data_IF_824601321900
#
_entry.id   IF_824601321900
#
_cell.length_a   1.000
_cell.length_b   1.000
_cell.length_c   1.000
_cell.angle_alpha   90.00
_cell.angle_beta   90.00
_cell.angle_gamma   90.00
#
_symmetry.space_group_name_H-M   'P 1'
#
loop_
_entity.id
_entity.type
_entity.pdbx_description
1 polymer ?
#
# COMPACT_ATOMS: atom_id res chain seq x y z
N UNK A 1 33.90 -1.60 -17.36
CA UNK A 1 33.21 -1.01 -16.59
C UNK A 1 31.66 -2.24 -17.10
N UNK A 2 31.08 -2.94 -15.64
CA UNK A 2 29.99 -4.05 -15.72
C UNK A 2 28.89 -2.82 -16.49
N UNK A 3 28.48 -3.82 -16.97
CA UNK A 3 27.00 -3.78 -17.87
C UNK A 3 26.12 -2.64 -17.10
N UNK A 4 25.70 -1.63 -16.83
CA UNK A 4 24.57 -1.17 -16.04
C UNK A 4 23.09 -2.25 -16.42
N UNK A 5 22.42 -2.24 -15.34
CA UNK A 5 21.06 -2.83 -15.71
C UNK A 5 20.30 -1.60 -16.06
N UNK A 6 19.21 -2.42 -17.08
CA UNK A 6 18.08 -1.30 -17.11
C UNK A 6 16.81 -1.26 -16.53
N UNK A 7 16.59 0.04 -16.14
CA UNK A 7 15.66 -0.39 -15.31
C UNK A 7 14.48 0.72 -15.12
N UNK A 8 13.50 0.14 -15.39
CA UNK A 8 11.87 0.57 -15.99
C UNK A 8 11.23 1.14 -14.98
N UNK A 9 11.19 2.64 -14.31
CA UNK A 9 10.29 3.19 -13.69
C UNK A 9 9.19 3.53 -13.79
N UNK A 10 7.73 2.53 -13.62
CA UNK A 10 6.48 2.70 -13.91
C UNK A 10 5.73 3.36 -12.99
N UNK A 11 5.02 4.42 -13.36
CA UNK A 11 4.22 5.14 -12.43
C UNK A 11 2.99 6.15 -13.17
N UNK A 12 2.30 6.64 -12.28
CA UNK A 12 1.04 6.89 -12.38
C UNK A 12 -0.35 6.04 -12.14
N UNK A 13 -1.01 6.08 -13.34
CA UNK A 13 -2.22 5.34 -13.77
C UNK A 13 -3.48 5.44 -13.44
N UNK A 14 -4.04 4.18 -13.56
CA UNK A 14 -6.49 4.85 -13.28
C UNK A 14 -6.35 4.93 -11.80
N UNK A 15 -5.83 4.68 -11.19
CA UNK A 15 -5.99 4.08 -9.43
C UNK A 15 -6.66 5.73 -9.19
N UNK A 16 -7.08 6.21 -8.18
CA UNK A 16 -7.39 7.24 -6.78
C UNK A 16 -6.12 7.71 -6.08
N UNK A 17 -4.85 6.60 -6.21
CA UNK A 17 -3.58 7.62 -5.76
C UNK A 17 -2.34 7.69 -6.89
N UNK A 18 -3.16 7.79 -8.10
CA UNK A 18 -2.31 8.59 -9.32
C UNK A 18 -1.13 9.59 -8.83
N UNK A 19 -1.18 10.69 -8.09
CA UNK A 19 -0.56 11.60 -7.53
C UNK A 19 0.27 10.87 -6.58
N UNK A 20 0.18 10.02 -5.80
CA UNK A 20 1.05 9.69 -4.73
C UNK A 20 2.05 8.66 -5.66
N UNK A 21 1.76 7.99 -6.48
CA UNK A 21 2.52 7.15 -7.69
C UNK A 21 3.34 8.15 -8.43
N UNK A 22 2.90 9.52 -8.47
CA UNK A 22 4.20 10.38 -9.21
C UNK A 22 5.53 10.65 -7.81
N UNK A 23 4.87 11.29 -6.79
CA UNK A 23 5.56 11.32 -5.76
C UNK A 23 6.20 10.22 -5.26
N UNK A 24 6.26 9.18 -5.37
CA UNK A 24 7.05 7.97 -4.85
C UNK A 24 7.95 7.74 -5.80
N UNK A 25 7.50 7.64 -7.59
CA UNK A 25 8.72 7.69 -8.15
C UNK A 25 9.24 9.02 -8.67
N UNK A 26 9.14 10.02 -8.61
CA UNK A 26 10.37 11.23 -8.52
C UNK A 26 11.19 10.48 -7.25
N UNK A 27 10.48 10.72 -6.18
CA UNK A 27 11.64 9.90 -4.87
C UNK A 27 12.35 8.48 -5.06
N UNK A 28 12.04 7.75 -5.80
CA UNK A 28 12.88 6.46 -6.14
C UNK A 28 13.62 7.05 -7.38
N UNK A 29 13.35 7.66 -8.18
CA UNK A 29 14.28 8.48 -9.55
C UNK A 29 15.36 8.96 -9.55
N UNK A 30 15.16 10.20 -7.90
CA UNK A 30 15.99 10.76 -7.33
C UNK A 30 17.18 9.76 -6.11
N UNK A 31 16.77 9.30 -5.84
CA UNK A 31 18.00 8.44 -5.24
C UNK A 31 17.99 6.66 -5.44
N UNK A 32 17.82 6.29 -6.70
CA UNK A 32 18.34 5.30 -7.09
C UNK A 32 19.43 5.25 -7.88
N UNK A 33 20.61 4.47 -7.82
CA UNK A 33 21.71 3.58 -7.58
C UNK A 33 22.50 4.47 -9.59
N UNK A 34 22.41 5.40 -9.88
CA UNK A 34 22.73 5.98 -11.45
C UNK A 34 24.11 5.08 -11.69
N UNK A 35 24.98 5.10 -11.08
CA UNK A 35 26.40 4.16 -11.16
C UNK A 35 26.14 2.50 -11.54
N UNK A 36 24.81 1.98 -11.22
CA UNK A 36 24.91 0.68 -11.07
C UNK A 36 23.47 0.53 -12.24
N UNK A 37 22.90 1.19 -12.20
CA UNK A 37 21.47 0.85 -13.22
C UNK A 37 21.35 2.55 -13.53
N UNK A 38 21.03 1.95 -15.20
CA UNK A 38 20.31 3.15 -16.30
C UNK A 38 18.91 2.88 -16.07
N UNK A 39 18.31 4.26 -16.31
CA UNK A 39 17.00 3.98 -15.45
C UNK A 39 15.56 4.82 -16.95
N UNK A 40 15.02 4.52 -17.18
CA UNK A 40 13.74 4.95 -17.95
C UNK A 40 12.39 4.87 -17.71
N UNK A 41 12.01 6.33 -17.16
CA UNK A 41 10.89 6.49 -16.11
C UNK A 41 9.82 6.17 -17.42
N UNK A 42 8.16 5.20 -17.11
CA UNK A 42 7.69 5.03 -17.69
C UNK A 42 6.58 5.79 -17.08
N UNK A 43 5.52 6.56 -18.22
CA UNK A 43 4.10 7.05 -17.21
C UNK A 43 3.03 6.22 -17.73
N UNK A 44 1.98 6.12 -17.04
CA UNK A 44 0.59 5.96 -17.38
C UNK A 44 -0.37 7.07 -17.10
N UNK A 45 -1.45 7.81 -17.82
CA UNK A 45 -2.36 8.66 -17.52
C UNK A 45 -3.58 8.06 -16.75
N UNK A 46 -4.18 9.04 -15.94
CA UNK A 46 -5.59 8.55 -15.54
C UNK A 46 -6.65 7.91 -16.56
N UNK A 47 -6.43 7.96 -17.77
CA UNK A 47 -7.37 7.47 -18.98
C UNK A 47 -6.16 6.10 -19.12
N UNK A 48 -5.20 5.77 -19.01
CA UNK A 48 -4.89 4.60 -19.29
C UNK A 48 -3.66 4.45 -19.90
N UNK A 49 -3.02 6.03 -20.78
CA UNK A 49 -2.11 6.20 -21.95
C UNK A 49 -0.94 5.54 -20.94
N UNK A 50 -0.07 4.55 -21.54
CA UNK A 50 1.59 4.63 -21.65
C UNK A 50 2.11 5.70 -22.01
N UNK A 51 3.49 6.14 -21.65
CA UNK A 51 4.07 7.11 -22.47
C UNK A 51 5.62 6.80 -21.60
N UNK A 52 6.37 6.69 -22.32
CA UNK A 52 7.79 7.05 -22.39
C UNK A 52 8.57 8.54 -21.96
N UNK A 53 8.24 8.98 -20.85
CA UNK A 53 8.55 10.36 -20.43
C UNK A 53 9.78 10.81 -20.88
N UNK A 54 9.85 11.51 -22.67
CA UNK A 54 11.15 12.32 -23.03
C UNK A 54 11.83 12.99 -21.85
N UNK A 55 11.00 13.80 -21.07
CA UNK A 55 11.49 15.13 -20.41
C UNK A 55 11.45 14.61 -18.60
N UNK A 56 12.04 12.91 -18.65
CA UNK A 56 11.91 12.64 -17.45
C UNK A 56 12.89 13.50 -16.67
N UNK A 57 13.86 14.38 -17.42
CA UNK A 57 15.05 14.82 -16.59
C UNK A 57 14.11 16.62 -15.96
N UNK A 58 12.63 16.75 -16.13
CA UNK A 58 12.49 17.70 -15.30
C UNK A 58 11.27 17.24 -14.16
N UNK A 59 11.07 15.99 -14.37
CA UNK A 59 10.90 15.17 -13.00
C UNK A 59 12.08 15.01 -11.97
N UNK A 60 12.87 14.42 -12.44
CA UNK A 60 14.66 13.87 -11.74
C UNK A 60 14.54 15.89 -11.04
N UNK A 61 14.45 16.73 -11.61
CA UNK A 61 14.90 17.96 -10.87
C UNK A 61 13.94 18.29 -10.23
N UNK A 62 12.44 18.39 -10.38
CA UNK A 62 11.65 18.73 -9.49
C UNK A 62 11.52 17.80 -7.80
N UNK A 63 11.56 19.22 -7.05
CA UNK A 63 11.76 19.06 -5.58
C UNK A 63 10.89 18.24 -5.13
N UNK A 64 10.93 17.23 -4.73
CA UNK A 64 9.61 16.41 -4.13
C UNK A 64 8.43 16.79 -3.12
N UNK A 65 9.11 17.80 -2.39
CA UNK A 65 8.82 18.70 -1.03
C UNK A 65 8.04 19.47 -1.89
N UNK A 66 8.40 20.58 -3.08
CA UNK A 66 7.63 21.78 -4.10
C UNK A 66 6.31 20.70 -4.35
N UNK A 67 6.47 19.57 -4.85
CA UNK A 67 5.04 18.92 -5.42
C UNK A 67 4.38 18.90 -4.06
N UNK A 68 4.67 17.99 -3.17
CA UNK A 68 3.85 17.73 -2.19
C UNK A 68 3.60 19.09 -1.18
N UNK A 69 4.23 20.00 -1.41
CA UNK A 69 3.31 21.94 -1.17
C UNK A 69 2.31 21.94 -1.59
N UNK A 70 2.04 22.01 -3.82
CA UNK A 70 1.43 22.17 -4.53
C UNK A 70 -0.16 20.99 -3.98
N UNK A 71 0.00 20.22 -4.09
CA UNK A 71 -0.79 19.15 -4.01
C UNK A 71 -1.93 18.90 -2.31
N UNK A 72 -0.94 19.67 -1.53
CA UNK A 72 -1.54 20.55 -0.04
C UNK A 72 -2.34 21.78 -0.78
N UNK A 73 -2.33 22.25 -1.85
CA UNK A 73 -3.45 23.61 -2.01
C UNK A 73 -3.84 23.21 -2.90
N UNK A 74 -4.18 22.07 -3.41
CA UNK A 74 -5.66 21.64 -4.09
C UNK A 74 -5.11 21.71 -5.50
N UNK A 75 -4.16 22.65 -5.98
CA UNK A 75 -4.42 23.15 -7.54
C UNK A 75 -4.22 21.86 -8.36
N UNK A 76 -4.88 21.33 -9.60
CA UNK A 76 -5.07 20.45 -10.05
C UNK A 76 -4.00 20.43 -11.20
N UNK A 77 -3.78 21.74 -11.48
CA UNK A 77 -2.56 21.88 -12.52
C UNK A 77 -1.11 21.85 -11.75
N UNK A 78 -1.34 21.58 -10.97
CA UNK A 78 0.48 21.66 -9.71
C UNK A 78 1.46 20.66 -10.15
N UNK A 79 0.83 19.38 -11.15
CA UNK A 79 1.35 18.25 -10.97
C UNK A 79 2.36 18.28 -12.33
N UNK A 80 4.18 18.41 -11.72
CA UNK A 80 4.89 18.54 -12.94
C UNK A 80 4.96 16.99 -13.69
N UNK A 81 4.28 16.03 -13.02
CA UNK A 81 4.21 15.04 -13.96
C UNK A 81 2.50 14.97 -14.66
N UNK A 82 1.65 15.69 -14.76
CA UNK A 82 0.64 15.24 -15.29
C UNK A 82 0.55 15.69 -16.68
N UNK A 83 1.83 17.15 -16.31
CA UNK A 83 2.33 17.96 -17.93
C UNK A 83 3.34 16.95 -18.63
N UNK A 84 3.65 16.51 -17.82
CA UNK A 84 5.04 15.32 -18.34
C UNK A 84 4.12 14.35 -19.09
N UNK A 85 3.05 13.49 -18.25
CA UNK A 85 2.46 12.61 -19.00
C UNK A 85 1.37 12.67 -19.99
N UNK A 86 0.93 13.97 -20.22
CA UNK A 86 0.04 15.15 -21.01
C UNK A 86 1.08 15.01 -22.54
N UNK A 87 2.18 15.08 -22.51
CA UNK A 87 2.68 15.84 -23.10
C UNK A 87 4.16 14.50 -24.01
N UNK A 88 4.03 13.53 -23.13
CA UNK A 88 5.02 12.28 -23.45
C UNK A 88 4.63 11.74 -24.81
N UNK A 89 5.64 10.45 -24.66
CA UNK A 89 5.68 9.89 -26.28
C UNK A 89 4.86 8.43 -26.26
N UNK A 90 3.64 8.03 -26.65
CA UNK A 90 3.02 6.60 -26.17
C UNK A 90 3.91 5.38 -26.29
N UNK A 91 4.23 4.94 -25.46
CA UNK A 91 5.11 3.61 -25.26
C UNK A 91 4.15 2.48 -25.33
N UNK A 92 4.46 1.67 -25.92
CA UNK A 92 3.73 -0.22 -25.93
C UNK A 92 5.28 -0.76 -25.35
N UNK A 93 4.51 -1.60 -24.28
CA UNK A 93 5.40 -2.81 -23.92
C UNK A 93 5.37 -3.97 -24.95
N UNK A 94 6.08 -4.30 -25.86
CA UNK A 94 6.00 -5.72 -26.90
C UNK A 94 5.49 -7.29 -25.75
N UNK A 95 4.68 -7.44 -26.36
CA UNK A 95 3.91 -8.64 -25.36
C UNK A 95 4.78 -9.96 -25.75
N UNK A 96 6.12 -10.17 -26.89
CA UNK A 96 6.94 -10.96 -27.00
C UNK A 96 7.64 -12.16 -25.85
N UNK A 97 7.71 -12.86 -25.46
CA UNK A 97 8.27 -13.23 -24.12
C UNK A 97 9.53 -13.35 -24.60
N UNK A 98 10.32 -12.29 -23.65
CA UNK A 98 11.92 -11.39 -23.55
C UNK A 98 12.48 -10.64 -24.15
N UNK A 99 11.26 -10.02 -24.73
CA UNK A 99 11.18 -8.79 -25.52
C UNK A 99 10.84 -7.62 -24.78
N UNK A 100 11.57 -7.54 -23.92
CA UNK A 100 11.59 -6.04 -22.98
C UNK A 100 11.84 -4.65 -23.76
N UNK A 101 11.43 -4.80 -24.93
CA UNK A 101 11.33 -4.10 -25.97
C UNK A 101 10.38 -2.59 -25.69
N UNK A 102 10.63 -1.84 -24.91
CA UNK A 102 9.37 -0.02 -25.75
C UNK A 102 9.61 0.57 -26.89
N UNK A 103 8.19 0.02 -27.70
CA UNK A 103 8.16 0.66 -28.89
C UNK A 103 7.76 1.89 -29.08
N UNK A 104 8.85 2.91 -29.54
CA UNK A 104 8.59 4.31 -29.65
C UNK A 104 7.88 4.44 -31.26
N UNK A 105 6.59 4.96 -31.26
CA UNK A 105 5.75 4.83 -32.22
C UNK A 105 6.39 6.10 -33.15
N UNK A 106 7.21 7.16 -32.55
CA UNK A 106 7.66 7.80 -33.66
C UNK A 106 9.17 8.18 -33.91
N UNK A 107 9.78 6.92 -33.59
CA UNK A 107 11.08 6.73 -33.72
C UNK A 107 11.28 5.67 -34.05
N UNK A 108 12.05 5.46 -35.19
CA UNK A 108 12.56 3.65 -35.76
C UNK A 108 13.18 3.00 -34.79
N UNK A 109 12.76 1.55 -34.07
CA UNK A 109 12.78 0.52 -33.64
C UNK A 109 14.43 1.31 -32.59
N UNK A 110 14.43 1.90 -31.75
CA UNK A 110 15.36 1.63 -31.00
C UNK A 110 14.80 1.02 -29.37
N UNK A 111 14.82 -0.25 -29.58
CA UNK A 111 14.69 -1.49 -28.63
C UNK A 111 15.67 -1.09 -27.91
N UNK A 112 15.10 -0.53 -26.37
CA UNK A 112 15.76 -0.62 -25.27
C UNK A 112 15.23 -1.53 -24.42
N UNK A 113 15.25 -2.79 -24.54
CA UNK A 113 15.34 -3.98 -23.81
C UNK A 113 15.39 -3.73 -22.09
N UNK A 114 14.15 -3.65 -21.30
CA UNK A 114 14.54 -3.93 -19.68
C UNK A 114 15.16 -4.61 -19.27
N UNK A 115 15.98 -4.62 -18.27
CA UNK A 115 16.53 -5.62 -17.44
C UNK A 115 15.27 -6.09 -16.20
N UNK A 116 14.40 -4.97 -15.68
CA UNK A 116 13.36 -5.27 -14.51
C UNK A 116 12.72 -4.27 -14.70
N UNK A 117 11.60 -4.24 -14.30
CA UNK A 117 10.31 -3.05 -13.90
C UNK A 117 10.42 -2.54 -12.50
N UNK A 118 10.54 -1.53 -12.35
CA UNK A 118 10.09 -1.36 -10.84
C UNK A 118 8.60 -0.46 -10.81
N UNK A 119 7.20 -1.14 -10.50
CA UNK A 119 6.28 -0.17 -10.97
C UNK A 119 5.28 0.65 -9.38
N UNK A 120 6.45 1.44 -9.39
CA UNK A 120 5.42 2.51 -8.27
C UNK A 120 4.27 3.07 -8.52
N UNK A 121 3.23 2.37 -8.49
CA UNK A 121 2.10 1.79 -8.72
C UNK A 121 1.04 2.03 -7.68
N UNK A 122 0.38 2.84 -7.19
CA UNK A 122 -0.46 2.53 -6.08
C UNK A 122 -1.85 2.52 -6.05
N UNK A 123 -2.61 1.19 -5.24
CA UNK A 123 -3.81 0.78 -5.31
C UNK A 123 -4.61 0.44 -6.46
N UNK A 124 -6.13 0.39 -7.15
CA UNK A 124 -6.22 -0.70 -8.12
C UNK A 124 -5.67 -0.60 -9.58
N UNK A 125 -5.35 -1.24 -10.32
CA UNK A 125 -4.64 -1.91 -11.09
C UNK A 125 -3.02 -1.39 -10.83
N UNK A 126 -2.27 -1.49 -9.81
CA UNK A 126 -0.71 -1.87 -9.42
C UNK A 126 -0.72 -2.68 -8.52
N UNK A 127 -1.45 -2.55 -7.39
CA UNK A 127 -1.53 -3.40 -6.65
C UNK A 127 -1.94 -4.83 -6.58
N UNK A 128 -3.24 -5.11 -7.53
CA UNK A 128 -3.88 -6.04 -7.39
C UNK A 128 -4.18 -7.24 -8.18
N UNK A 129 -2.78 -7.61 -8.39
CA UNK A 129 -2.38 -8.36 -9.60
C UNK A 129 -2.57 -8.21 -11.23
N UNK A 130 -3.10 -6.95 -11.70
CA UNK A 130 -3.48 -6.97 -13.16
C UNK A 130 -1.74 -6.66 -13.93
N UNK A 131 -1.34 -5.59 -13.31
CA UNK A 131 0.13 -5.43 -13.76
C UNK A 131 0.88 -6.06 -14.23
N UNK A 132 1.12 -6.68 -12.61
CA UNK A 132 1.62 -7.94 -12.68
C UNK A 132 2.01 -9.25 -13.48
N UNK A 133 0.43 -9.39 -13.74
CA UNK A 133 -0.22 -10.52 -14.84
C UNK A 133 0.45 -9.61 -15.99
N UNK A 134 0.58 -8.60 -16.74
CA UNK A 134 1.05 -8.20 -18.03
C UNK A 134 2.60 -8.54 -17.87
N UNK A 135 3.41 -8.06 -17.02
CA UNK A 135 4.72 -8.46 -16.86
C UNK A 135 5.10 -10.10 -16.52
N UNK A 136 4.06 -11.08 -15.72
CA UNK A 136 4.44 -12.07 -16.14
C UNK A 136 4.27 -12.54 -17.87
N UNK A 137 3.56 -12.41 -18.39
CA UNK A 137 3.22 -12.71 -19.99
C UNK A 137 4.02 -12.42 -20.38
N UNK A 138 4.90 -11.00 -20.18
CA UNK A 138 5.85 -10.54 -21.42
C UNK A 138 6.85 -11.07 -20.56
N UNK A 139 7.38 -11.56 -19.52
CA UNK A 139 8.18 -12.66 -19.07
C UNK A 139 10.01 -11.45 -18.33
N UNK A 140 8.85 -10.48 -18.00
CA UNK A 140 9.72 -9.24 -17.06
C UNK A 140 10.06 -9.45 -15.63
N UNK A 141 10.89 -9.24 -15.55
CA UNK A 141 11.12 -9.50 -13.87
C UNK A 141 10.37 -8.27 -13.13
N UNK A 142 10.32 -7.62 -12.15
CA UNK A 142 9.58 -6.50 -11.42
C UNK A 142 9.62 -6.45 -9.85
N UNK A 143 9.98 -5.83 -9.11
CA UNK A 143 9.88 -5.47 -7.89
C UNK A 143 8.37 -5.71 -7.35
N UNK A 144 8.07 -6.02 -6.52
CA UNK A 144 7.32 -6.11 -5.51
C UNK A 144 6.62 -7.88 -6.07
N UNK A 145 5.44 -7.82 -5.38
CA UNK A 145 4.39 -9.37 -5.19
C UNK A 145 4.11 -10.01 -6.46
N UNK A 146 4.17 -11.31 -6.81
CA UNK A 146 3.58 -12.00 -7.80
C UNK A 146 1.86 -11.82 -8.19
N UNK A 147 1.46 -12.19 -8.96
CA UNK A 147 -0.38 -11.70 -9.71
C UNK A 147 -1.03 -12.54 -8.19
N UNK A 148 -0.65 -13.47 -7.53
CA UNK A 148 -1.20 -14.10 -6.75
C UNK A 148 -0.98 -13.22 -5.23
N UNK A 149 -0.12 -12.36 -4.99
CA UNK A 149 0.40 -11.83 -3.61
C UNK A 149 -0.37 -10.64 -4.10
N UNK A 150 -0.10 -9.99 -5.03
CA UNK A 150 -1.04 -8.34 -4.92
C UNK A 150 -2.33 -9.10 -5.41
N UNK A 151 -3.02 -9.91 -5.84
CA UNK A 151 -4.14 -9.66 -5.64
C UNK A 151 -4.93 -10.38 -4.35
N UNK A 152 -4.18 -10.90 -3.23
CA UNK A 152 -4.69 -11.71 -2.54
C UNK A 152 -4.08 -10.54 -1.05
N UNK A 153 -3.56 -9.90 -1.59
CA UNK A 153 -2.89 -8.37 -0.18
C UNK A 153 -3.61 -7.55 -0.71
N UNK A 154 -3.96 -7.30 -1.84
CA UNK A 154 -5.07 -6.07 -2.13
C UNK A 154 -6.55 -6.27 -1.49
N UNK A 155 -7.15 -7.71 -1.58
CA UNK A 155 -8.48 -8.26 -1.40
C UNK A 155 -8.85 -8.56 -0.10
N UNK A 156 -9.28 -7.36 1.05
CA UNK A 156 -9.29 -7.59 2.80
C UNK A 156 -10.26 -9.08 2.73
N UNK A 157 -10.76 -9.30 2.28
CA UNK A 157 -11.88 -10.49 2.66
C UNK A 157 -10.81 -12.26 2.34
N UNK A 158 -10.28 -11.73 1.15
CA UNK A 158 -9.35 -12.96 1.13
C UNK A 158 -7.95 -12.98 2.00
N UNK A 159 -7.31 -12.07 2.00
CA UNK A 159 -6.59 -11.69 3.33
C UNK A 159 -6.59 -12.23 4.07
N UNK A 160 -8.28 -11.96 4.89
CA UNK A 160 -8.44 -12.07 6.34
C UNK A 160 -8.33 -13.91 6.46
N UNK A 161 -8.79 -14.31 5.35
CA UNK A 161 -9.32 -15.83 5.18
C UNK A 161 -7.52 -16.84 5.30
N UNK A 162 -7.11 -15.68 4.50
CA UNK A 162 -5.33 -16.67 4.64
C UNK A 162 -4.91 -16.39 6.07
N UNK A 163 -5.19 -15.16 6.20
CA UNK A 163 -4.58 -14.93 7.59
C UNK A 163 -5.56 -15.64 8.82
N UNK A 164 -6.44 -16.37 8.82
CA UNK A 164 -7.40 -17.09 9.68
C UNK A 164 -6.49 -18.45 9.39
N UNK A 165 -6.61 -18.69 8.20
CA UNK A 165 -5.73 -20.22 7.80
C UNK A 165 -4.23 -20.49 9.01
N UNK A 166 -3.74 -19.25 8.70
CA UNK A 166 -2.37 -19.18 9.10
C UNK A 166 -2.01 -18.35 10.71
N UNK A 167 -3.30 -18.65 11.20
CA UNK A 167 -3.87 -18.80 12.52
C UNK A 167 -3.00 -17.33 13.61
N UNK A 168 -3.12 -16.34 12.50
CA UNK A 168 -2.80 -14.91 12.94
C UNK A 168 -4.02 -14.42 13.23
N UNK A 169 -3.57 -13.45 14.76
CA UNK A 169 -4.57 -12.90 15.59
C UNK A 169 -4.96 -11.67 14.56
N UNK A 170 -6.51 -11.67 14.21
CA UNK A 170 -7.19 -10.84 13.39
C UNK A 170 -8.82 -10.19 14.24
N UNK A 171 -9.23 -8.92 13.75
CA UNK A 171 -10.33 -8.47 14.25
C UNK A 171 -11.59 -9.18 13.83
N UNK A 172 -12.78 -10.04 14.77
CA UNK A 172 -13.48 -10.31 14.32
C UNK A 172 -14.36 -9.21 12.96
N UNK A 173 -14.83 -10.15 11.77
CA UNK A 173 -15.46 -9.36 10.45
C UNK A 173 -16.31 -9.95 10.17
N UNK A 174 -17.33 -9.62 9.44
CA UNK A 174 -18.39 -10.12 8.14
C UNK A 174 -17.98 -9.49 6.92
N UNK A 175 -18.23 -10.55 5.95
CA UNK A 175 -18.30 -10.23 4.54
C UNK A 175 -19.65 -10.30 4.20
N UNK A 176 -20.02 -8.98 3.46
CA UNK A 176 -21.35 -9.01 2.37
C UNK A 176 -20.79 -8.92 1.23
N UNK A 177 -21.64 -9.16 0.39
CA UNK A 177 -21.90 -8.64 -1.60
C UNK A 177 -22.79 -7.30 -1.31
N UNK A 178 -22.45 -6.72 -2.02
CA UNK A 178 -23.14 -5.54 -2.58
C UNK A 178 -25.06 -5.93 -3.13
N UNK A 179 -24.59 -6.95 -4.04
CA UNK A 179 -25.87 -7.58 -3.92
C UNK A 179 -26.89 -8.51 -2.71
N UNK A 180 -26.22 -8.47 -1.74
CA UNK A 180 -27.02 -8.96 -0.52
C UNK A 180 -27.56 -7.84 -0.05
N UNK A 181 -26.97 -6.78 0.23
CA UNK A 181 -27.00 -5.41 0.97
C UNK A 181 -27.98 -4.87 0.20
N UNK A 182 -28.43 -4.73 -1.22
CA UNK A 182 -29.15 -4.55 -1.77
C UNK A 182 -30.50 -4.92 -1.56
N UNK A 183 -30.45 -6.25 -2.03
CA UNK A 183 -31.39 -7.17 -1.62
C UNK A 183 -32.13 -7.57 -0.48
N UNK A 184 -31.95 -7.77 0.60
CA UNK A 184 -32.11 -7.54 2.13
C UNK A 184 -31.78 -6.59 3.41
N UNK A 185 -31.76 -5.25 3.17
CA UNK A 185 -30.77 -4.88 4.29
C UNK A 185 -31.30 -4.83 5.85
N UNK A 186 -32.32 -5.30 5.87
CA UNK A 186 -32.70 -5.83 6.91
C UNK A 186 -31.86 -7.26 7.59
N UNK A 187 -31.92 -7.68 6.79
CA UNK A 187 -30.72 -9.31 7.08
C UNK A 187 -29.86 -8.83 7.05
N UNK A 188 -28.64 -8.39 6.26
CA UNK A 188 -27.86 -7.81 6.71
C UNK A 188 -27.20 -7.21 7.69
N UNK A 189 -27.84 -5.98 8.25
CA UNK A 189 -27.96 -5.53 9.68
C UNK A 189 -28.19 -6.60 10.49
N UNK A 190 -28.79 -7.44 10.49
CA UNK A 190 -28.88 -8.01 11.45
C UNK A 190 -27.67 -9.47 11.78
N UNK A 191 -27.32 -9.80 10.41
CA UNK A 191 -26.06 -10.75 10.49
C UNK A 191 -25.12 -9.65 10.92
N UNK A 192 -24.61 -8.48 11.11
CA UNK A 192 -23.69 -7.74 11.25
C UNK A 192 -23.70 -7.62 12.62
N UNK A 193 -25.09 -7.14 13.22
CA UNK A 193 -25.53 -7.13 14.79
C UNK A 193 -24.93 -8.43 15.71
N UNK A 194 -25.46 -9.62 14.88
CA UNK A 194 -25.07 -11.08 15.25
C UNK A 194 -23.69 -11.34 15.51
N UNK A 195 -22.96 -11.02 14.78
CA UNK A 195 -21.12 -11.02 14.92
C UNK A 195 -20.69 -10.22 15.44
N UNK A 196 -20.92 -8.94 15.55
CA UNK A 196 -20.02 -8.12 15.75
C UNK A 196 -20.75 -6.90 16.51
N UNK A 197 -19.85 -6.32 17.68
CA UNK A 197 -20.07 -5.28 18.23
C UNK A 197 -19.51 -4.00 17.85
N UNK A 198 -20.58 -2.78 18.05
CA UNK A 198 -19.95 -1.69 18.10
C UNK A 198 -19.39 -0.59 18.78
N UNK A 199 -18.54 0.19 18.32
CA UNK A 199 -18.15 0.42 17.04
C UNK A 199 -17.96 -0.74 15.68
N UNK A 200 -18.40 -0.66 14.23
CA UNK A 200 -17.63 -1.09 13.33
C UNK A 200 -17.18 -0.24 12.00
N UNK A 201 -15.80 -0.58 11.34
CA UNK A 201 -15.40 -0.19 10.34
C UNK A 201 -16.25 -1.33 8.68
N UNK A 202 -16.59 -0.32 8.60
CA UNK A 202 -17.04 -0.88 6.75
C UNK A 202 -16.39 -0.39 5.94
N UNK A 203 -15.70 -1.08 4.81
CA UNK A 203 -14.32 -1.31 4.37
C UNK A 203 -15.21 -1.96 2.79
N UNK A 204 -14.70 -1.18 1.48
CA UNK A 204 -14.88 -2.43 -0.03
C UNK A 204 -13.87 -3.33 0.64
N UNK A 205 -13.92 -4.23 0.00
CA UNK A 205 -13.03 -4.80 0.24
C UNK A 205 -11.35 -5.27 -1.18
N UNK A 206 -11.62 -4.42 -2.01
CA UNK A 206 -10.63 -4.62 -2.78
C UNK A 206 -10.49 -2.86 -3.29
N UNK A 207 -9.92 -2.46 -2.38
CA UNK A 207 -9.64 -0.44 -2.57
C UNK A 207 -8.33 -0.25 -1.48
N UNK A 208 -7.75 0.89 -1.76
CA UNK A 208 -6.39 1.26 -1.04
C UNK A 208 -6.95 2.12 -0.11
N UNK A 209 -5.93 3.24 0.26
CA UNK A 209 -5.75 4.60 0.91
C UNK A 209 -7.30 4.84 1.91
N UNK A 210 -7.91 4.27 2.46
CA UNK A 210 -9.08 4.46 3.13
C UNK A 210 -9.88 5.06 2.55
N UNK A 211 -10.20 4.99 1.12
CA UNK A 211 -11.66 5.18 -0.05
C UNK A 211 -12.61 4.46 0.75
N UNK A 212 -13.80 5.31 0.96
CA UNK A 212 -15.04 4.56 1.18
C UNK A 212 -15.07 3.69 2.07
N UNK A 213 -14.11 3.76 3.20
CA UNK A 213 -14.10 3.24 4.60
C UNK A 213 -14.66 4.02 5.37
N UNK A 214 -15.63 3.54 6.52
CA UNK A 214 -16.19 4.36 7.31
C UNK A 214 -17.02 3.74 8.26
N UNK A 215 -16.44 4.43 9.55
CA UNK A 215 -16.67 4.04 11.29
C UNK A 215 -18.22 4.43 10.81
N UNK A 216 -19.40 3.03 11.82
CA UNK A 216 -20.21 3.53 12.26
C UNK A 216 -20.14 2.88 13.84
N UNK A 217 -20.89 3.60 14.65
CA UNK A 217 -20.85 3.87 16.22
C UNK A 217 -22.70 3.03 16.60
N UNK A 218 -22.97 3.12 15.79
CA UNK A 218 -24.82 2.66 16.24
C UNK A 218 -25.36 2.18 14.72
N UNK A 219 -26.68 1.62 14.76
CA UNK A 219 -27.11 0.72 13.59
C UNK A 219 -27.87 2.00 13.00
N UNK A 220 -28.12 3.37 13.94
CA UNK A 220 -28.35 4.25 12.47
C UNK A 220 -27.18 4.73 11.42
N UNK A 221 -26.31 4.52 11.82
CA UNK A 221 -24.71 5.11 10.78
C UNK A 221 -24.50 3.89 9.86
N UNK A 222 -25.12 2.58 10.37
CA UNK A 222 -24.89 1.46 9.85
C UNK A 222 -24.72 1.04 8.32
N UNK A 223 -26.24 1.78 8.11
CA UNK A 223 -26.95 1.49 6.71
C UNK A 223 -26.11 2.85 5.41
N UNK A 224 -25.85 3.66 6.70
CA UNK A 224 -25.30 4.85 5.17
C UNK A 224 -24.05 4.23 5.03
N UNK A 225 -23.21 4.12 5.83
CA UNK A 225 -21.75 3.11 5.71
C UNK A 225 -21.70 2.32 4.51
N UNK A 226 -22.95 1.04 4.99
CA UNK A 226 -23.14 -0.08 3.66
C UNK A 226 -23.11 0.13 2.14
N UNK A 227 -24.10 1.21 2.50
CA UNK A 227 -24.03 2.30 1.32
C UNK A 227 -23.32 2.73 0.17
N UNK A 228 -22.50 3.44 1.10
CA UNK A 228 -20.92 4.09 0.63
C UNK A 228 -20.21 2.92 0.44
N UNK A 229 -19.73 2.28 1.10
CA UNK A 229 -19.07 1.14 0.70
C UNK A 229 -19.40 0.32 -0.65
N UNK A 230 -20.61 -0.02 -0.79
CA UNK A 230 -21.06 -0.87 -1.87
C UNK A 230 -21.35 0.38 -3.02
N UNK A 231 -20.63 1.70 -3.21
CA UNK A 231 -20.53 2.10 -4.58
C UNK A 231 -18.93 1.93 -5.10
N UNK A 232 -17.97 1.32 -4.28
CA UNK A 232 -16.60 1.54 -4.47
C UNK A 232 -16.42 -0.23 -4.85
N UNK A 233 -17.26 -0.85 -4.25
CA UNK A 233 -16.96 -2.23 -4.46
C UNK A 233 -17.85 -3.33 -4.50
N UNK A 234 -18.43 -4.56 -5.09
CA UNK A 234 -18.81 -5.56 -4.88
C UNK A 234 -18.64 -6.33 -3.78
N UNK A 235 -17.79 -6.33 -2.81
CA UNK A 235 -17.90 -6.68 -2.18
C UNK A 235 -17.20 -6.20 -0.61
N UNK A 236 -18.08 -6.28 0.62
CA UNK A 236 -17.83 -5.01 1.81
C UNK A 236 -17.31 -6.35 3.12
N UNK A 237 -16.30 -5.30 3.11
CA UNK A 237 -15.77 -6.16 4.99
C UNK A 237 -15.99 -4.89 5.74
N UNK A 238 -16.89 -5.62 7.09
CA UNK A 238 -17.72 -5.14 7.83
C UNK A 238 -16.48 -5.66 9.36
N UNK A 239 -15.70 -4.84 10.12
CA UNK A 239 -14.75 -5.17 11.17
C UNK A 239 -15.43 -4.64 12.84
N UNK A 240 -14.97 -4.97 13.59
CA UNK A 240 -15.46 -4.73 14.67
C UNK A 240 -13.99 -3.65 15.36
N UNK A 241 -14.10 -2.65 15.48
CA UNK A 241 -13.85 -1.93 16.13
C UNK A 241 -12.87 -2.43 17.11
N UNK A 242 -11.40 -2.10 17.35
CA UNK A 242 -10.64 -2.25 18.54
C UNK A 242 -10.16 -1.28 19.56
N UNK A 243 -10.58 -1.09 20.84
CA UNK A 243 -10.49 -0.01 21.23
C UNK A 243 -11.69 0.16 22.82
N UNK A 244 -11.83 0.30 23.77
CA UNK A 244 -12.32 0.65 24.88
C UNK A 244 -13.69 1.43 24.68
N UNK A 245 -15.19 1.04 25.60
CA UNK A 245 -15.65 2.30 25.17
C UNK A 245 -15.76 3.47 25.49
N UNK A 246 -16.08 4.69 24.49
CA UNK A 246 -15.47 5.98 24.94
C UNK A 246 -15.95 6.19 26.66
N UNK A 247 -15.76 6.40 27.19
CA UNK A 247 -15.87 6.87 29.16
C UNK A 247 -16.95 8.04 28.38
N UNK A 248 -17.91 7.28 29.28
CA UNK A 248 -19.36 8.37 29.42
C UNK A 248 -18.60 9.40 29.96
N UNK A 249 -18.83 10.86 28.76
CA UNK A 249 -18.58 11.82 29.40
C UNK A 249 -18.85 12.00 30.60
N UNK A 250 -17.93 11.85 31.53
CA UNK A 250 -17.91 12.70 32.85
C UNK A 250 -18.27 14.63 32.76
N UNK A 251 -18.90 15.01 33.00
CA UNK A 251 -19.51 16.51 32.98
C UNK A 251 -18.34 16.87 33.47
N UNK A 252 -17.23 18.13 32.49
CA UNK A 252 -16.17 18.61 32.69
C UNK A 252 -16.44 19.25 34.22
N UNK A 253 -15.60 18.99 35.33
CA UNK A 253 -15.40 19.86 36.21
C UNK A 253 -14.35 21.37 35.94
N UNK A 254 -14.99 21.95 35.95
CA UNK A 254 -14.67 23.42 35.29
C UNK A 254 -12.98 23.72 36.38
N UNK A 255 -12.17 24.05 35.68
CA UNK A 255 -10.76 24.23 36.68
C UNK A 255 -9.39 23.65 36.12
N UNK A 256 -9.76 22.25 35.86
CA UNK A 256 -8.52 21.93 35.25
C UNK A 256 -7.73 21.39 33.98
N UNK A 257 -6.98 22.62 33.36
CA UNK A 257 -5.92 22.35 32.03
C UNK A 257 -5.63 21.42 31.66
N UNK A 258 -5.38 20.49 32.60
CA UNK A 258 -4.22 18.81 32.17
C UNK A 258 -5.07 17.96 31.88
N UNK A 259 -6.66 17.94 32.22
CA UNK A 259 -6.92 16.65 31.73
C UNK A 259 -7.40 16.31 30.61
N UNK A 260 -7.80 17.29 29.18
CA UNK A 260 -8.72 17.01 28.49
C UNK A 260 -7.33 16.57 27.29
N UNK A 261 -6.26 16.16 27.52
CA UNK A 261 -5.06 15.37 26.49
C UNK A 261 -4.97 13.62 27.11
N UNK A 262 -4.99 13.57 28.07
CA UNK A 262 -5.29 12.26 28.81
C UNK A 262 -6.64 11.43 28.31
N UNK A 263 -7.12 12.25 28.86
CA UNK A 263 -8.82 11.23 28.49
C UNK A 263 -8.82 11.05 27.48
N UNK A 264 -8.72 11.24 26.12
CA UNK A 264 -8.78 10.78 24.76
C UNK A 264 -8.15 9.22 24.03
N UNK A 265 -6.75 9.62 24.72
CA UNK A 265 -6.04 8.34 24.58
C UNK A 265 -6.27 7.21 25.01
N UNK A 266 -6.73 7.20 25.88
CA UNK A 266 -6.78 5.64 26.85
C UNK A 266 -7.91 4.97 25.92
N UNK A 267 -8.74 5.28 25.07
CA UNK A 267 -9.67 4.84 24.40
C UNK A 267 -9.34 4.38 23.17
N UNK A 268 -8.58 4.64 22.61
CA UNK A 268 -8.07 4.29 20.87
C UNK A 268 -7.44 3.11 20.80
N UNK A 269 -7.36 2.19 20.18
CA UNK A 269 -6.19 1.04 19.07
C UNK A 269 -5.05 1.96 19.31
N UNK A 270 -3.64 1.47 19.08
CA UNK A 270 -2.31 2.11 18.66
C UNK A 270 -2.51 1.36 17.56
N UNK A 271 -2.00 1.88 16.82
CA UNK A 271 -1.76 1.54 15.24
C UNK A 271 0.04 1.43 15.09
N UNK A 272 0.28 0.34 14.36
CA UNK A 272 1.45 -0.15 14.36
C UNK A 272 1.57 -0.46 13.02
N UNK A 273 2.66 -0.32 12.24
CA UNK A 273 3.81 -0.60 10.77
C UNK A 273 4.60 -0.95 11.09
N UNK A 274 5.03 -2.10 10.29
CA UNK A 274 6.54 -2.84 10.07
C UNK A 274 6.45 -2.92 8.37
N UNK A 275 7.99 -2.73 8.09
CA UNK A 275 8.05 -2.70 6.55
C UNK A 275 8.69 -4.57 6.95
N UNK A 276 8.09 -5.25 5.67
CA UNK A 276 8.83 -6.57 5.23
C UNK A 276 9.70 -6.53 4.01
N UNK A 277 10.89 -7.16 3.80
CA UNK A 277 11.74 -7.28 2.47
C UNK A 277 12.29 -8.58 2.49
N UNK A 278 12.30 -8.65 1.35
CA UNK A 278 12.81 -10.70 0.96
C UNK A 278 11.41 -11.14 0.21
N UNK A 279 11.99 -12.05 -0.34
CA UNK A 279 11.48 -13.32 -1.40
C UNK A 279 11.00 -14.58 0.29
N UNK A 280 11.57 -15.63 0.00
CA UNK A 280 11.18 -16.96 0.64
C UNK A 280 12.16 -17.01 2.20
N UNK A 281 12.42 -16.06 1.98
CA UNK A 281 13.34 -15.47 3.25
C UNK A 281 13.24 -14.00 4.07
N UNK A 282 11.94 -13.58 3.98
CA UNK A 282 11.53 -12.45 4.42
C UNK A 282 12.27 -11.67 5.67
N UNK A 283 12.56 -10.58 6.11
CA UNK A 283 13.17 -9.96 7.15
C UNK A 283 11.95 -8.89 7.48
N UNK A 284 11.95 -8.10 9.20
CA UNK A 284 11.12 -7.20 9.27
C UNK A 284 11.96 -5.75 10.05
N UNK A 285 11.65 -5.27 9.49
CA UNK A 285 12.14 -3.98 10.17
C UNK A 285 12.13 -3.48 11.65
N UNK A 286 12.56 -2.58 12.69
CA UNK A 286 11.99 -2.40 13.16
C UNK A 286 10.37 -1.60 13.23
N UNK A 287 9.36 -1.95 14.48
CA UNK A 287 8.18 -1.54 14.47
C UNK A 287 8.25 0.32 14.77
N UNK A 288 7.25 0.89 13.97
CA UNK A 288 6.93 1.88 13.53
C UNK A 288 5.39 2.24 14.41
N UNK A 289 5.38 3.45 15.21
CA UNK A 289 3.94 3.67 15.71
C UNK A 289 3.56 5.18 14.80
N UNK A 290 1.94 5.21 14.39
CA UNK A 290 1.15 5.80 13.93
C UNK A 290 0.58 6.67 14.92
N UNK A 291 0.58 7.84 15.29
CA UNK A 291 -0.07 8.28 15.94
C UNK A 291 -0.79 9.21 15.56
N UNK A 292 -2.11 8.96 15.61
CA UNK A 292 -3.28 9.52 14.42
C UNK A 292 -3.55 11.08 14.80
N UNK A 293 -3.69 12.26 14.29
CA UNK A 293 -4.35 13.87 14.71
C UNK A 293 -5.60 13.46 14.81
N UNK A 294 -6.57 12.56 14.04
CA UNK A 294 -7.75 12.97 13.59
C UNK A 294 -8.60 11.20 14.29
N UNK A 295 -9.95 11.60 15.13
CA UNK A 295 -10.11 10.07 15.05
C UNK A 295 -10.28 8.88 14.46
N UNK A 296 -9.84 9.41 12.72
CA UNK A 296 -9.70 8.50 11.95
C UNK A 296 -8.59 8.50 10.87
N UNK A 297 -7.75 8.02 10.59
CA UNK A 297 -6.70 7.35 9.69
C UNK A 297 -7.17 7.70 8.44
N UNK A 298 -7.89 8.80 8.23
CA UNK A 298 -8.17 8.53 6.30
C UNK A 298 -7.11 9.10 5.43
N UNK A 299 -7.55 8.81 3.72
CA UNK A 299 -6.29 9.87 2.84
C UNK A 299 -5.61 10.95 2.87
N UNK A 300 -6.77 11.97 3.84
CA UNK A 300 -6.05 13.47 3.97
C UNK A 300 -4.98 13.11 5.31
N UNK A 301 -5.17 12.36 6.12
CA UNK A 301 -4.22 12.27 6.98
C UNK A 301 -3.35 11.53 6.81
N UNK A 302 -3.40 10.42 5.94
CA UNK A 302 -1.97 9.76 5.13
C UNK A 302 -0.92 10.63 4.98
N UNK A 303 -1.53 11.63 3.38
CA UNK A 303 -0.73 12.17 2.52
C UNK A 303 -0.87 13.82 2.35
N UNK A 304 -1.82 14.56 3.02
CA UNK A 304 -1.67 15.92 2.87
C UNK A 304 -2.08 16.46 4.22
N UNK A 305 -2.20 16.29 5.16
CA UNK A 305 -2.31 16.58 6.62
C UNK A 305 -1.21 16.65 7.53
N UNK A 306 -1.02 18.01 8.32
CA UNK A 306 0.78 17.61 9.36
C UNK A 306 -0.21 16.76 10.85
N UNK A 307 -1.08 15.93 10.56
CA UNK A 307 -2.10 15.55 12.11
C UNK A 307 -1.33 14.13 12.44
N UNK A 308 -0.82 13.43 11.59
CA UNK A 308 -0.16 12.36 12.27
C UNK A 308 0.86 12.55 12.40
N UNK A 309 1.68 11.68 13.32
CA UNK A 309 2.48 11.73 14.24
C UNK A 309 3.24 10.05 14.17
N UNK A 310 4.74 10.07 13.34
CA UNK A 310 5.18 8.95 13.14
C UNK A 310 5.99 8.48 14.40
N UNK A 311 6.21 7.61 15.00
CA UNK A 311 7.06 7.11 16.05
C UNK A 311 8.23 6.18 15.49
N UNK A 312 9.21 6.17 15.56
CA UNK A 312 10.38 4.93 15.03
C UNK A 312 11.22 5.51 16.06
N UNK A 313 11.75 4.16 16.64
CA UNK A 313 11.07 3.18 16.87
C UNK A 313 9.80 3.45 17.62
N UNK A 314 8.84 2.39 17.90
CA UNK A 314 7.79 2.31 18.30
C UNK A 314 7.81 1.80 20.12
N UNK A 315 7.86 2.99 20.53
CA UNK A 315 7.64 2.38 22.06
C UNK A 315 6.56 1.05 23.10
N UNK A 316 7.67 0.19 22.62
CA UNK A 316 7.49 -1.04 22.82
C UNK A 316 7.94 -1.89 23.67
N UNK A 317 7.55 -2.80 24.44
CA UNK A 317 7.95 -3.63 25.16
C UNK A 317 9.09 -4.66 23.91
N UNK A 318 10.37 -5.47 24.89
CA UNK A 318 11.10 -6.16 23.59
C UNK A 318 10.34 -7.34 23.08
N UNK A 319 9.44 -7.87 24.21
CA UNK A 319 8.58 -8.85 23.71
C UNK A 319 7.53 -8.67 23.22
N UNK A 320 6.70 -7.41 23.02
CA UNK A 320 5.89 -7.03 21.69
C UNK A 320 6.29 -6.70 20.53
N UNK A 321 7.37 -5.99 20.66
CA UNK A 321 8.25 -6.01 18.97
C UNK A 321 8.45 -7.06 18.49
N UNK A 322 9.08 -8.14 19.33
CA UNK A 322 9.47 -9.42 18.33
C UNK A 322 8.02 -10.10 18.00
N UNK A 323 7.06 -10.23 18.84
CA UNK A 323 5.54 -10.78 18.34
C UNK A 323 5.16 -10.17 17.29
N UNK A 324 5.00 -8.72 16.99
CA UNK A 324 4.77 -7.63 16.04
C UNK A 324 5.88 -8.07 14.46
N UNK A 325 6.81 -7.95 14.74
CA UNK A 325 7.56 -8.30 13.69
C UNK A 325 7.79 -9.87 13.06
N UNK A 326 7.52 -11.18 14.03
CA UNK A 326 7.07 -12.31 13.56
C UNK A 326 5.74 -12.49 13.12
N UNK A 327 4.91 -11.71 13.78
CA UNK A 327 3.31 -11.81 13.06
C UNK A 327 3.03 -11.18 11.48
N UNK A 328 4.16 -10.14 11.31
CA UNK A 328 4.47 -9.52 9.99
C UNK A 328 5.04 -10.80 9.10
N UNK A 329 5.85 -10.89 9.65
CA UNK A 329 6.72 -12.19 8.69
C UNK A 329 6.01 -13.56 8.16
N UNK A 330 4.67 -13.62 9.36
CA UNK A 330 4.06 -14.71 8.97
C UNK A 330 2.81 -13.99 7.87
N UNK A 331 2.16 -13.02 7.98
CA UNK A 331 1.49 -12.01 7.40
C UNK A 331 1.91 -12.19 5.76
N UNK A 332 3.24 -11.80 5.63
CA UNK A 332 3.98 -11.86 4.61
C UNK A 332 3.53 -13.11 3.83
N UNK A 333 4.16 -14.13 4.24
CA UNK A 333 4.22 -15.57 3.99
C UNK A 333 2.68 -15.97 3.99
N UNK A 334 1.82 -15.89 4.71
CA UNK A 334 0.29 -16.02 4.40
C UNK A 334 -0.34 -15.64 2.96
N UNK A 335 0.05 -14.73 2.71
CA UNK A 335 -0.31 -13.84 1.23
C UNK A 335 0.47 -14.01 0.06
N UNK A 336 1.30 -15.42 0.26
CA UNK A 336 2.42 -15.65 -0.77
C UNK A 336 3.24 -14.15 -1.84
N UNK A 337 3.48 -13.20 -1.00
CA UNK A 337 4.37 -12.03 -1.33
C UNK A 337 5.49 -11.82 -0.94
N UNK A 338 6.31 -11.14 -1.98
CA UNK A 338 7.56 -11.53 -2.55
C UNK A 338 8.14 -10.09 -2.36
N UNK A 339 9.48 -9.53 -2.18
CA UNK A 339 10.45 -8.30 -2.41
C UNK A 339 9.94 -7.65 -0.92
N UNK A 340 8.49 -6.59 -1.16
CA UNK A 340 8.25 -5.77 -0.24
C UNK A 340 6.94 -6.01 0.43
N UNK A 341 6.44 -5.48 1.59
CA UNK A 341 5.07 -4.86 2.11
C UNK A 341 5.16 -4.25 3.32
N UNK A 342 4.17 -3.55 3.26
CA UNK A 342 3.97 -3.17 4.60
C UNK A 342 2.94 -3.77 5.35
N UNK A 343 3.00 -4.54 6.38
CA UNK A 343 1.86 -4.88 7.52
C UNK A 343 1.40 -4.05 8.67
N UNK A 344 0.11 -3.63 8.99
CA UNK A 344 -0.16 -2.80 9.38
C UNK A 344 -0.89 -3.56 10.28
N UNK A 345 -0.87 -3.07 11.93
CA UNK A 345 -1.16 -3.53 13.57
C UNK A 345 -1.94 -2.75 14.34
N UNK A 346 -3.24 -3.78 14.54
CA UNK A 346 -4.00 -2.70 15.60
C UNK A 346 -3.75 -3.41 16.99
N UNK A 347 -3.52 -2.60 18.21
CA UNK A 347 -3.22 -2.99 19.50
C UNK A 347 -4.07 -2.43 20.29
N UNK A 348 -4.53 -3.13 21.09
CA UNK A 348 -5.85 -2.76 22.39
C UNK A 348 -4.98 -1.57 23.02
N UNK A 349 -5.39 -0.71 23.75
CA UNK A 349 -4.91 0.34 24.22
C UNK A 349 -4.57 0.29 25.64
N UNK A 350 -5.55 -0.72 26.34
CA UNK A 350 -5.33 -1.10 27.94
C UNK A 350 -5.70 -2.85 28.08
N UNK A 351 -5.18 -2.79 29.25
CA UNK A 351 -5.97 -3.90 29.46
C UNK A 351 -4.70 -5.52 29.60
N UNK A 352 -5.17 -6.07 28.27
CA UNK A 352 -4.07 -7.20 27.40
C UNK A 352 -3.49 -7.01 26.63
N UNK A 353 -3.93 -5.86 25.82
CA UNK A 353 -2.79 -5.03 25.04
C UNK A 353 -2.91 -6.34 23.96
N UNK A 354 -3.93 -6.73 23.31
CA UNK A 354 -3.85 -8.08 22.45
C UNK A 354 -3.39 -7.28 20.92
N UNK A 355 -2.30 -7.82 20.28
CA UNK A 355 -2.53 -7.60 19.22
C UNK A 355 -3.16 -8.28 17.88
N UNK A 356 -3.81 -7.48 16.66
CA UNK A 356 -4.31 -8.02 16.08
C UNK A 356 -3.39 -7.42 14.08
N UNK A 357 -3.35 -8.42 13.69
CA UNK A 357 -3.04 -7.99 12.46
C UNK A 357 -4.00 -7.25 11.43
N UNK A 358 -3.59 -5.89 10.87
CA UNK A 358 -4.72 -5.53 10.19
C UNK A 358 -4.94 -5.54 8.97
N UNK A 359 -3.93 -5.61 8.25
CA UNK A 359 -3.78 -5.74 6.77
C UNK A 359 -2.11 -6.06 5.94
N UNK A 360 -2.18 -6.08 4.88
CA UNK A 360 -0.63 -5.82 4.17
C UNK A 360 -1.06 -4.63 3.09
N UNK A 361 0.25 -4.49 2.89
CA UNK A 361 0.07 -3.28 1.80
C UNK A 361 1.07 -3.63 0.77
N UNK A 362 0.60 -4.37 -0.32
CA UNK A 362 1.91 -4.82 -1.45
C UNK A 362 3.28 -3.88 -2.36
N UNK A 363 2.49 -2.95 -2.01
CA UNK A 363 3.20 -1.46 -2.42
C UNK A 363 2.85 -0.41 -2.01
N UNK A 364 3.58 -0.64 -0.93
CA UNK A 364 3.28 1.27 0.30
C UNK A 364 3.67 2.00 0.09
N UNK A 365 3.34 3.38 0.16
CA UNK A 365 3.80 4.63 -0.24
C UNK A 365 5.61 4.35 -0.47
N UNK A 366 6.36 5.49 -1.30
CA UNK A 366 7.71 4.83 -1.51
C UNK A 366 8.27 6.64 -1.48
N UNK A 367 7.90 7.52 -1.21
CA UNK A 367 8.76 8.50 -0.88
C UNK A 367 9.50 8.63 0.51
N UNK A 368 10.19 8.93 0.69
CA UNK A 368 11.61 9.59 1.73
C UNK A 368 10.65 9.70 2.66
N UNK A 369 9.44 10.13 3.14
CA UNK A 369 8.65 10.84 3.95
C UNK A 369 7.74 9.67 4.38
N UNK A 370 7.84 8.58 3.73
CA UNK A 370 7.00 7.37 3.71
C UNK A 370 7.49 6.48 4.54
N UNK A 371 6.49 5.80 5.19
CA UNK A 371 6.67 4.86 6.60
C UNK A 371 7.74 3.78 6.15
N UNK A 372 6.91 2.70 4.83
CA UNK A 372 8.36 1.99 4.45
C UNK A 372 9.35 2.08 4.06
N UNK A 373 10.11 3.25 3.80
CA UNK A 373 11.73 4.05 3.43
C UNK A 373 12.22 4.16 5.27
N UNK A 374 11.43 4.79 6.40
CA UNK A 374 11.59 5.33 7.42
C UNK A 374 12.42 3.87 8.22
N UNK A 375 11.48 3.10 8.36
CA UNK A 375 11.64 1.66 8.80
C UNK A 375 12.73 1.36 8.44
N UNK A 376 13.49 0.76 7.43
CA UNK A 376 14.06 0.23 7.11
C UNK A 376 15.46 1.62 7.55
N UNK A 377 15.57 2.49 6.78
CA UNK A 377 16.17 3.51 7.67
C UNK A 377 16.82 3.28 9.32
N UNK A 378 15.70 3.27 9.84
CA UNK A 378 15.95 3.54 11.26
C UNK A 378 16.33 2.06 11.68
N UNK A 379 15.98 0.69 11.16
CA UNK A 379 16.83 -0.73 10.83
C UNK A 379 18.21 -0.47 10.47
N UNK A 380 18.81 0.35 9.59
CA UNK A 380 20.27 0.51 9.35
C UNK A 380 20.68 0.70 8.06
N UNK A 381 18.77 0.30 7.04
CA UNK A 381 19.16 0.17 5.48
C UNK A 381 18.77 1.33 4.81
N UNK A 382 19.86 2.12 4.32
CA UNK A 382 19.63 3.46 3.46
C UNK A 382 18.52 3.49 2.46
N UNK A 383 17.89 4.40 1.88
CA UNK A 383 16.87 4.70 0.96
C UNK A 383 17.38 4.15 -0.46
N UNK A 384 18.69 4.58 -0.76
CA UNK A 384 19.61 4.03 -1.89
C UNK A 384 19.79 2.44 -1.99
N UNK A 385 19.79 1.87 -0.81
CA UNK A 385 20.25 0.67 -0.15
C UNK A 385 19.12 -0.36 -0.72
N UNK A 386 18.00 0.25 -0.74
CA UNK A 386 16.67 -0.55 -0.08
C UNK A 386 16.13 -0.94 -1.72
N UNK A 387 16.40 0.47 -2.30
CA UNK A 387 15.71 0.63 -4.02
C UNK A 387 16.77 -1.10 -5.26
N UNK A 388 18.33 -0.64 -4.34
CA UNK A 388 19.04 -1.69 -4.84
C UNK A 388 18.42 -3.42 -4.42
N UNK A 389 18.09 -3.20 -2.97
CA UNK A 389 18.29 -4.66 -2.79
C UNK A 389 16.83 -4.99 -3.56
N UNK A 390 15.90 -4.11 -3.61
CA UNK A 390 14.30 -4.13 -4.42
C UNK A 390 14.36 -4.74 -5.61
N UNK A 391 15.70 -4.43 -6.41
CA UNK A 391 15.64 -4.48 -7.87
C UNK A 391 16.84 -6.34 -8.04
N UNK A 392 17.36 -6.50 -7.20
CA UNK A 392 17.82 -7.79 -6.96
C UNK A 392 17.14 -8.73 -6.42
N UNK A 393 16.02 -8.57 -5.59
CA UNK A 393 15.21 -9.31 -5.29
C UNK A 393 13.84 -9.88 -6.17
N UNK A 394 13.89 -8.67 -7.40
CA UNK A 394 13.27 -8.68 -8.60
C UNK A 394 13.75 -10.03 -9.23
N UNK A 395 15.03 -9.83 -8.94
CA UNK A 395 16.08 -10.52 -10.39
C UNK A 395 15.98 -11.36 -9.66
N UNK A 396 16.38 -11.83 -8.52
CA UNK A 396 16.00 -13.25 -8.11
C UNK A 396 15.22 -14.34 -8.37
N UNK A 397 14.04 -13.30 -7.78
CA UNK A 397 12.65 -14.23 -8.28
C UNK A 397 12.21 -14.65 -9.70
N UNK A 398 12.60 -13.70 -10.34
CA UNK A 398 12.52 -14.13 -12.02
C UNK A 398 13.53 -15.22 -12.20
N UNK A 399 14.74 -15.13 -12.09
CA UNK A 399 16.14 -16.45 -12.06
C UNK A 399 15.33 -18.00 -11.15
N UNK A 400 14.32 -17.54 -9.91
CA UNK A 400 14.12 -18.86 -9.66
C UNK A 400 12.83 -19.41 -10.76
N UNK A 401 12.12 -18.24 -11.08
CA UNK A 401 11.17 -18.65 -12.14
C UNK A 401 11.13 -18.82 -13.69
N UNK A 402 12.16 -18.43 -13.90
CA UNK A 402 12.63 -18.96 -15.63
C UNK A 402 13.18 -21.04 -15.47
N UNK A 403 13.53 -21.22 -14.06
CA UNK A 403 13.53 -22.39 -13.81
C UNK A 403 12.32 -23.48 -13.66
N UNK A 404 11.38 -23.14 -14.42
CA UNK A 404 10.49 -23.70 -14.24
C UNK A 404 9.69 -24.33 -15.65
N UNK A 405 9.47 -25.83 -15.99
CA UNK A 405 9.00 -26.30 -17.03
C UNK A 405 7.86 -25.93 -17.41
N UNK A 406 7.00 -25.02 -18.06
CA UNK A 406 5.93 -25.26 -18.53
C UNK A 406 4.94 -26.42 -19.57
N UNK A 407 6.65 -26.87 -20.62
CA UNK A 407 5.88 -28.18 -21.03
C UNK A 407 6.31 -28.91 -21.17
N UNK A 408 5.21 -30.21 -21.56
CA UNK A 408 5.45 -31.63 -21.46
C UNK A 408 7.05 -31.46 -22.12
N UNK A 409 7.59 -32.41 -21.54
CA UNK A 409 8.87 -32.85 -22.47
C UNK A 409 8.28 -34.03 -22.93
N UNK A 410 9.11 -33.91 -24.31
CA UNK A 410 8.17 -35.24 -25.44
C UNK A 410 9.24 -36.54 -25.28
#
# INVERSE_FOLDING_TARGET
MAKKLRVGILFGGRSGEHEVSLLSAASVLGAIDRDKFEVTPIGITKEGRWLAAADAHDLLNSDASAVARRLRAGDPEATPGAKLLHEGIPTLLAPEPRSTTTLNQNQGLDSQALDVVFPVLHGTFGEDGTIQGLFELAGIAYVGSGVLGSAAGMDKDVMKRLFVEAKLPIVKHVTLLRADWEKSPRKAIALIERALKYPVFIKPANLGSSVGITKAHNRKELGPALTLAAKYDRKLVVEQGVGGKLPQRRRPVAGDPGETRRGVQGARAREFEVAVLGNDAPQASVVGEIIPGKEFYDYEAKYLSEGSVPVIPAALSKSETRKIRELAVAAFKACDLSGLARVDFLMEPDGKRRIFVNEVNTMPGFTRISMYPKLWQASGLSYKELITRLIELALERQAEKVRTTYSREE
#
